data_IF_314188404547
#
_entry.id   IF_314188404547
#
_cell.length_a   1.000
_cell.length_b   1.000
_cell.length_c   1.000
_cell.angle_alpha   90.00
_cell.angle_beta   90.00
_cell.angle_gamma   90.00
#
_symmetry.space_group_name_H-M   'P 1'
#
loop_
_entity.id
_entity.type
_entity.pdbx_description
1 polymer ?
#
# COMPACT_ATOMS: atom_id res chain seq x y z
N UNK A 1 2.58 -18.71 -13.10
CA UNK A 1 1.49 -18.52 -12.60
C UNK A 1 0.90 -17.49 -12.36
N UNK A 2 0.40 -16.54 -12.87
CA UNK A 2 -0.10 -15.51 -12.98
C UNK A 2 -0.16 -14.56 -11.90
N UNK A 3 0.61 -13.95 -11.00
CA UNK A 3 0.59 -13.29 -9.54
C UNK A 3 -0.58 -11.95 -10.12
N UNK A 4 -1.24 -12.29 -9.02
CA UNK A 4 -2.17 -11.36 -8.40
C UNK A 4 -1.77 -10.09 -7.68
N UNK A 5 -1.54 -9.30 -7.88
CA UNK A 5 -0.68 -7.70 -6.89
C UNK A 5 -1.56 -6.83 -6.76
N UNK A 6 -2.06 -6.49 -6.03
CA UNK A 6 -2.86 -5.15 -5.65
C UNK A 6 -2.25 -4.12 -5.21
N UNK A 7 -1.66 -3.01 -5.08
CA UNK A 7 -1.08 -2.26 -4.63
C UNK A 7 -1.89 -0.90 -4.49
N UNK A 8 -2.02 -0.03 -3.06
CA UNK A 8 -2.68 0.85 -2.81
C UNK A 8 -1.82 2.00 -2.00
N UNK A 9 -1.54 3.42 -2.59
CA UNK A 9 -1.40 4.15 -1.30
C UNK A 9 -2.05 5.19 -0.70
N UNK A 10 -2.64 4.60 0.57
CA UNK A 10 -3.77 5.56 1.58
C UNK A 10 -2.83 6.83 2.33
N UNK A 11 -3.35 8.13 1.65
CA UNK A 11 -2.78 9.09 2.39
C UNK A 11 -3.11 8.90 4.47
N UNK A 12 -2.77 9.85 5.29
CA UNK A 12 -3.35 9.85 6.30
C UNK A 12 -4.69 10.57 6.73
N UNK A 13 -5.09 11.10 6.04
CA UNK A 13 -6.95 10.82 5.80
C UNK A 13 -7.48 10.07 5.72
N UNK A 14 -6.70 8.67 5.42
CA UNK A 14 -7.81 7.48 4.95
C UNK A 14 -8.67 8.06 3.48
N UNK A 15 -7.88 8.60 2.61
CA UNK A 15 -7.99 9.32 1.46
C UNK A 15 -6.89 7.95 0.55
N UNK A 16 -7.44 7.07 -0.16
CA UNK A 16 -6.90 6.61 -1.27
C UNK A 16 -6.56 7.65 -2.18
N UNK A 17 -4.67 7.71 -2.46
CA UNK A 17 -4.18 8.53 -3.80
C UNK A 17 -3.62 8.22 -4.69
N UNK A 18 -3.36 6.64 -4.59
CA UNK A 18 -2.94 5.97 -5.72
C UNK A 18 -3.73 4.65 -5.51
N UNK A 19 -3.72 3.52 -6.56
CA UNK A 19 -4.08 2.39 -6.54
C UNK A 19 -3.74 1.71 -8.04
N UNK A 20 -2.86 0.70 -8.07
CA UNK A 20 -2.15 0.30 -9.30
C UNK A 20 -2.68 -1.55 -9.22
N UNK A 21 -3.69 -2.40 -9.76
CA UNK A 21 -2.93 -3.85 -10.06
C UNK A 21 -2.09 -3.69 -11.05
N UNK A 22 -1.27 -5.16 -10.40
CA UNK A 22 -0.38 -6.14 -11.26
C UNK A 22 -0.86 -7.15 -11.41
N UNK A 23 -0.59 -7.60 -12.90
CA UNK A 23 -1.80 -8.98 -12.95
C UNK A 23 -2.30 -9.21 -14.47
N UNK A 24 -1.84 -10.40 -14.99
CA UNK A 24 -3.09 -10.21 -16.11
C UNK A 24 -4.80 -10.42 -15.76
N UNK A 25 -5.09 -9.47 -16.36
CA UNK A 25 -7.01 -10.22 -15.91
C UNK A 25 -7.76 -9.74 -17.20
N UNK A 26 -8.26 -10.69 -17.97
CA UNK A 26 -9.53 -10.84 -18.21
C UNK A 26 -11.23 -10.97 -17.55
N UNK A 27 -10.62 -10.49 -16.12
CA UNK A 27 -12.24 -9.94 -15.22
C UNK A 27 -11.45 -9.16 -14.42
N UNK A 28 -11.34 -8.02 -14.69
CA UNK A 28 -10.76 -6.53 -13.84
C UNK A 28 -12.24 -6.01 -13.25
N UNK A 29 -12.80 -6.30 -13.28
CA UNK A 29 -14.15 -5.15 -12.61
C UNK A 29 -14.57 -6.07 -11.15
N UNK A 30 -14.83 -7.46 -11.60
CA UNK A 30 -14.93 -8.11 -10.30
C UNK A 30 -14.11 -8.47 -9.25
N UNK A 31 -12.75 -8.48 -8.99
CA UNK A 31 -11.66 -8.45 -8.45
C UNK A 31 -11.22 -7.17 -8.30
N UNK A 32 -11.87 -6.07 -8.72
CA UNK A 32 -10.63 -4.77 -8.39
C UNK A 32 -11.90 -4.42 -7.15
N UNK A 33 -13.25 -4.65 -7.13
CA UNK A 33 -14.24 -4.75 -5.82
C UNK A 33 -13.88 -5.86 -4.82
N UNK A 34 -13.71 -6.63 -4.87
CA UNK A 34 -13.13 -7.51 -4.08
C UNK A 34 -11.80 -7.51 -3.40
N UNK A 35 -10.63 -6.89 -3.84
CA UNK A 35 -9.48 -5.94 -3.34
C UNK A 35 -9.99 -4.93 -2.86
N UNK A 36 -10.83 -4.22 -3.19
CA UNK A 36 -11.27 -2.56 -2.26
C UNK A 36 -11.82 -3.02 -1.12
N UNK A 37 -12.45 -3.97 -0.99
CA UNK A 37 -12.74 -4.75 0.16
C UNK A 37 -12.21 -4.79 1.28
N UNK A 38 -11.24 -5.93 1.19
CA UNK A 38 -10.11 -7.25 1.60
C UNK A 38 -9.26 -5.51 2.35
N UNK A 39 -8.54 -4.13 1.14
CA UNK A 39 -7.69 -3.76 1.65
C UNK A 39 -8.43 -3.13 2.80
N UNK A 40 -9.81 -2.14 2.84
CA UNK A 40 -11.00 -1.39 3.44
C UNK A 40 -10.59 -2.37 4.86
N UNK A 41 -11.12 -3.58 5.08
CA UNK A 41 -10.90 -4.34 6.14
C UNK A 41 -9.69 -4.14 6.76
N UNK A 42 -9.01 -4.10 6.33
CA UNK A 42 -7.66 -4.25 6.43
C UNK A 42 -7.29 -3.18 7.40
N UNK A 43 -7.81 -1.64 6.64
CA UNK A 43 -6.93 -0.53 6.83
C UNK A 43 -7.26 -0.27 8.50
N UNK A 44 -8.51 -0.65 9.38
CA UNK A 44 -8.78 -0.73 10.42
C UNK A 44 -7.60 -1.42 11.58
N UNK A 45 -7.58 -2.47 11.07
CA UNK A 45 -5.71 -3.41 12.10
C UNK A 45 -5.11 -2.59 12.00
N UNK A 46 -4.43 -2.10 10.63
CA UNK A 46 -3.45 -1.00 10.41
C UNK A 46 -3.24 -0.13 11.22
N UNK A 47 -4.43 0.52 11.05
CA UNK A 47 -4.61 1.61 12.34
C UNK A 47 -3.77 1.38 13.78
N UNK A 48 -4.51 0.48 14.23
CA UNK A 48 -4.32 0.11 15.85
C UNK A 48 -2.96 -0.57 15.65
N UNK A 49 -2.46 -1.05 14.60
CA UNK A 49 -0.82 -1.56 14.40
C UNK A 49 0.40 -0.06 14.50
N UNK A 50 0.02 0.38 13.80
CA UNK A 50 0.26 1.88 13.70
C UNK A 50 0.22 2.63 14.79
N UNK A 51 -0.19 2.83 15.58
CA UNK A 51 -0.13 3.51 17.00
C UNK A 51 0.54 2.99 17.70
N UNK A 52 0.99 1.43 17.59
CA UNK A 52 1.29 0.89 19.05
C UNK A 52 2.85 0.12 18.72
N UNK A 53 2.69 0.17 16.96
CA UNK A 53 3.89 -0.19 16.62
C UNK A 53 5.06 0.83 16.12
N UNK A 54 6.22 0.97 16.23
CA UNK A 54 7.42 1.97 15.86
C UNK A 54 8.06 1.39 14.49
N UNK A 55 7.50 0.39 13.68
CA UNK A 55 8.09 -0.57 13.02
C UNK A 55 7.28 -0.06 11.76
N UNK A 56 8.55 0.70 10.27
CA UNK A 56 7.84 1.42 9.03
C UNK A 56 7.16 -0.26 8.36
N UNK A 57 7.69 -1.34 8.43
CA UNK A 57 6.99 -2.16 8.00
C UNK A 57 6.38 -3.35 8.74
N UNK A 58 4.82 -3.69 8.35
CA UNK A 58 4.07 -4.38 8.72
C UNK A 58 4.13 -5.77 7.79
N UNK A 59 4.26 -6.77 8.14
CA UNK A 59 3.86 -8.49 7.49
C UNK A 59 2.77 -8.79 7.76
N UNK A 60 2.19 -9.29 6.76
CA UNK A 60 0.67 -9.97 6.72
C UNK A 60 0.05 -10.10 7.94
N UNK A 61 -0.58 -8.21 7.91
CA UNK A 61 -1.56 -7.84 8.92
C UNK A 61 -2.72 -8.60 8.41
N UNK A 62 -3.00 -9.05 7.51
CA UNK A 62 -4.48 -9.47 7.56
C UNK A 62 -4.36 -10.43 5.96
N UNK A 63 -5.13 -11.59 6.38
CA UNK A 63 -5.28 -12.56 5.24
C UNK A 63 -6.47 -13.27 4.93
N UNK A 64 -6.45 -12.82 3.48
CA UNK A 64 -8.09 -13.62 2.51
C UNK A 64 -7.96 -14.56 1.71
N UNK A 65 -7.86 -15.49 1.99
CA UNK A 65 -8.17 -17.30 0.84
C UNK A 65 -6.26 -17.03 1.08
N UNK A 66 -5.62 -17.33 -0.08
CA UNK A 66 -3.97 -17.30 -0.57
C UNK A 66 -3.44 -15.73 -0.90
N UNK A 67 -4.43 -14.78 -0.23
CA UNK A 67 -4.05 -13.49 -0.91
C UNK A 67 -3.23 -12.71 0.85
N UNK A 68 -2.45 -11.94 0.97
CA UNK A 68 -2.15 -11.85 2.04
C UNK A 68 -1.61 -9.94 2.29
N UNK A 69 -2.02 -9.41 2.67
CA UNK A 69 -2.14 -8.09 3.54
C UNK A 69 -0.59 -7.69 3.93
N UNK A 70 0.47 -7.22 3.38
CA UNK A 70 1.05 -6.45 3.69
C UNK A 70 1.33 -4.98 3.46
N UNK A 71 1.66 -4.19 4.81
CA UNK A 71 1.77 -2.97 4.45
C UNK A 71 2.83 -2.10 5.22
N UNK A 72 3.04 -1.21 4.44
CA UNK A 72 4.36 -0.25 5.31
C UNK A 72 4.53 1.32 5.30
N UNK A 73 4.11 1.36 6.79
CA UNK A 73 4.01 2.89 7.00
C UNK A 73 4.86 4.06 7.34
N UNK A 74 4.54 4.79 6.84
CA UNK A 74 5.63 5.71 6.22
C UNK A 74 5.56 7.07 7.81
N UNK A 75 6.83 7.47 7.67
CA UNK A 75 7.06 8.52 9.05
C UNK A 75 5.85 9.62 9.18
N UNK A 76 5.50 10.07 7.48
CA UNK A 76 4.23 10.86 7.48
C UNK A 76 2.51 10.47 7.10
N UNK A 77 2.49 9.09 8.23
CA UNK A 77 1.63 8.37 8.34
C UNK A 77 0.56 7.83 7.03
N UNK A 78 1.18 7.95 5.98
CA UNK A 78 1.20 7.25 4.77
C UNK A 78 1.49 5.84 4.85
N UNK A 79 0.40 5.06 4.12
CA UNK A 79 -0.36 3.71 4.33
C UNK A 79 0.20 3.42 2.99
N UNK A 80 1.21 2.54 2.56
CA UNK A 80 1.37 1.73 1.44
C UNK A 80 0.83 0.46 1.52
N UNK A 81 -0.24 -0.02 0.77
CA UNK A 81 -0.51 -1.24 1.15
C UNK A 81 -0.32 -2.65 0.40
N UNK A 82 -0.36 -3.18 0.04
CA UNK A 82 0.07 -4.35 -0.40
C UNK A 82 -0.65 -5.70 -0.37
N UNK A 83 -1.98 -6.26 -1.30
CA UNK A 83 -2.19 -7.48 -1.40
C UNK A 83 -1.54 -7.75 -2.41
N UNK A 84 -0.95 -9.52 -2.04
CA UNK A 84 -0.39 -10.52 -3.05
C UNK A 84 -0.64 -11.37 -2.53
N UNK A 85 -0.16 -12.62 -3.61
CA UNK A 85 -0.10 -14.25 -3.01
C UNK A 85 1.34 -14.52 -2.80
N UNK A 86 2.36 -13.63 -3.19
CA UNK A 86 3.62 -14.27 -3.64
C UNK A 86 4.03 -14.19 -1.73
N UNK A 87 4.81 -15.26 -1.50
CA UNK A 87 5.53 -15.70 -0.56
C UNK A 87 7.16 -15.21 -0.43
N UNK A 88 7.25 -14.23 -1.77
CA UNK A 88 8.73 -13.41 -1.37
C UNK A 88 8.63 -12.46 -0.76
N UNK A 89 8.95 -12.34 0.93
CA UNK A 89 9.04 -11.29 1.97
C UNK A 89 10.21 -9.95 1.53
N UNK A 90 11.43 -10.56 1.26
CA UNK A 90 12.46 -9.30 1.17
C UNK A 90 12.17 -9.00 0.12
N UNK A 91 11.50 -9.42 -1.28
CA UNK A 91 11.58 -8.83 -2.66
C UNK A 91 10.42 -7.35 -2.22
N UNK A 92 9.13 -8.30 -1.51
CA UNK A 92 7.70 -6.86 -1.36
C UNK A 92 8.36 -5.87 -0.04
N UNK A 93 9.43 -6.31 0.66
CA UNK A 93 10.19 -5.23 1.58
C UNK A 93 11.04 -4.54 0.49
N UNK A 94 11.90 -5.13 -0.34
CA UNK A 94 12.37 -4.22 -0.84
C UNK A 94 11.83 -3.07 -2.24
N UNK A 95 10.56 -3.86 -2.81
CA UNK A 95 9.63 -2.91 -3.17
C UNK A 95 8.75 -1.74 -2.65
N UNK A 96 8.53 -2.19 -1.20
CA UNK A 96 8.37 -0.75 -0.17
C UNK A 96 9.13 0.27 -0.17
N UNK A 97 10.06 0.02 0.46
CA UNK A 97 11.52 0.77 -0.04
C UNK A 97 11.83 2.15 -1.36
N UNK A 98 11.91 0.73 -2.21
CA UNK A 98 11.74 1.63 -3.35
C UNK A 98 10.69 2.77 -3.88
N UNK A 99 9.36 2.23 -3.81
CA UNK A 99 8.25 2.99 -3.75
C UNK A 99 8.56 4.05 -2.91
N UNK A 100 8.55 4.03 -1.13
CA UNK A 100 9.20 4.51 -0.43
C UNK A 100 9.84 6.18 -0.55
N UNK A 101 11.22 5.52 -1.53
CA UNK A 101 11.59 6.27 -1.97
C UNK A 101 11.62 7.40 -2.41
N UNK A 102 10.52 6.69 -3.73
CA UNK A 102 9.98 7.73 -4.87
C UNK A 102 9.14 8.66 -4.38
N UNK A 103 8.02 8.38 -3.40
CA UNK A 103 7.21 9.06 -2.91
C UNK A 103 8.02 10.46 -2.06
N UNK A 104 8.68 9.94 -1.49
CA UNK A 104 9.46 10.83 -0.81
C UNK A 104 10.37 12.33 -1.79
N UNK A 105 10.62 11.51 -3.32
CA UNK A 105 11.78 12.52 -4.26
C UNK A 105 10.29 13.04 -4.84
N UNK A 106 9.19 12.62 -4.90
CA UNK A 106 7.91 13.34 -5.48
C UNK A 106 7.60 14.86 -4.68
N UNK A 107 7.72 14.47 -3.01
CA UNK A 107 7.05 14.94 -2.12
C UNK A 107 8.09 16.33 -2.39
N UNK A 108 9.06 16.10 -2.60
CA UNK A 108 10.20 17.21 -2.30
C UNK A 108 10.58 17.92 -3.47
N UNK A 109 10.24 17.23 -4.79
CA UNK A 109 10.42 17.63 -5.99
C UNK A 109 9.35 18.72 -6.21
N UNK A 110 7.86 18.75 -5.81
CA UNK A 110 6.82 19.43 -5.77
C UNK A 110 7.57 20.62 -4.71
N UNK A 111 7.48 21.57 -5.88
CA UNK A 111 7.78 23.25 -5.20
C UNK A 111 7.20 23.48 -4.99
N UNK A 112 6.94 24.19 -3.61
CA UNK A 112 5.99 25.27 -2.90
C UNK A 112 6.52 27.00 -3.87
N UNK A 113 6.11 26.82 -4.88
CA UNK A 113 6.15 28.00 -5.56
C UNK A 113 5.14 29.02 -5.15
N UNK A 114 5.33 28.98 -4.07
CA UNK A 114 4.37 30.50 -2.98
C UNK A 114 5.44 31.59 -3.88
N UNK A 115 4.86 31.83 -4.69
CA UNK A 115 5.00 33.78 -5.03
C UNK A 115 3.77 34.39 -4.53
N UNK A 116 3.92 34.53 -3.77
CA UNK A 116 2.96 35.90 -3.05
C UNK A 116 3.92 36.86 -4.22
N UNK A 117 3.04 37.35 -4.71
CA UNK A 117 3.08 38.34 -5.91
C UNK A 117 1.64 39.03 -6.04
#
# INVERSE_FOLDING_TARGET
MATTACFIIVSRNDIPIYEAEVGSATKREDAAQLHQFILHAALDIVQDIAWTTSAMFLKAIDRFNDLVVSVYVTAGHTRLMLLHDSRNDDGIKSFFQEVHELYIKLMQDSPCHSTKE
#
